data_IF_562234570685
#
_entry.id   IF_562234570685
#
_cell.length_a   1.000
_cell.length_b   1.000
_cell.length_c   1.000
_cell.angle_alpha   90.00
_cell.angle_beta   90.00
_cell.angle_gamma   90.00
#
_symmetry.space_group_name_H-M   'P 1'
#
loop_
_entity.id
_entity.type
_entity.pdbx_description
1 polymer ?
#
# COMPACT_ATOMS: atom_id res chain seq x y z
N UNK A 1 9.10 -3.28 -7.24
CA UNK A 1 8.72 -3.19 -6.13
C UNK A 1 9.35 -2.23 -5.31
N UNK A 2 8.56 -1.04 -4.90
CA UNK A 2 8.63 0.24 -4.63
C UNK A 2 8.39 0.43 -3.27
N UNK A 3 8.96 0.36 -1.74
CA UNK A 3 8.56 1.05 -0.80
C UNK A 3 9.38 2.51 -0.43
N UNK A 4 8.48 3.03 0.49
CA UNK A 4 8.73 4.41 0.42
C UNK A 4 8.51 4.85 1.94
N UNK A 5 9.37 4.36 2.69
CA UNK A 5 9.21 4.00 4.08
C UNK A 5 8.73 3.18 5.03
N UNK A 6 8.40 2.92 6.33
CA UNK A 6 8.39 1.74 7.16
C UNK A 6 6.87 1.32 6.54
N UNK A 7 6.98 -0.04 6.25
CA UNK A 7 6.03 -0.70 6.08
C UNK A 7 5.77 -2.17 6.98
N UNK A 8 4.62 -2.01 7.39
CA UNK A 8 3.85 -2.87 8.56
C UNK A 8 3.00 -4.05 7.42
N UNK A 9 2.86 -5.36 7.78
CA UNK A 9 2.18 -6.09 7.82
C UNK A 9 2.00 -6.97 9.16
N UNK A 10 0.74 -7.21 8.96
CA UNK A 10 0.07 -8.32 9.99
C UNK A 10 0.58 -9.55 9.95
N UNK A 11 0.44 -10.23 11.12
CA UNK A 11 0.76 -11.63 10.78
C UNK A 11 0.14 -12.55 10.45
N UNK A 12 -1.74 -12.22 10.22
CA UNK A 12 -2.63 -12.79 9.42
C UNK A 12 -2.43 -12.89 8.15
N UNK A 13 -1.52 -11.29 7.58
CA UNK A 13 -1.61 -11.43 6.12
C UNK A 13 0.02 -11.83 5.93
N UNK A 14 0.77 -12.96 6.37
CA UNK A 14 2.14 -12.57 6.32
C UNK A 14 2.39 -14.07 4.92
N UNK A 15 1.21 -14.54 4.43
CA UNK A 15 1.27 -15.26 3.29
C UNK A 15 0.95 -14.68 1.79
N UNK A 16 0.42 -13.33 2.06
CA UNK A 16 -0.53 -12.49 1.41
C UNK A 16 1.02 -11.55 0.65
N UNK A 17 0.49 -11.02 -0.62
CA UNK A 17 1.57 -10.19 -1.29
C UNK A 17 0.88 -8.96 -1.07
N UNK A 18 2.21 -8.23 -0.07
CA UNK A 18 2.14 -6.98 0.06
C UNK A 18 2.27 -5.64 -1.18
N UNK A 19 1.73 -4.74 -1.29
CA UNK A 19 1.81 -3.76 -2.03
C UNK A 19 1.37 -1.97 -1.62
N UNK A 20 2.37 -1.29 -2.11
CA UNK A 20 2.09 -0.09 -1.36
C UNK A 20 1.49 0.86 -1.70
N UNK A 21 0.07 1.18 -1.01
CA UNK A 21 -0.87 2.24 -1.59
C UNK A 21 -0.59 3.15 -1.36
N UNK A 22 -0.32 3.89 0.08
CA UNK A 22 0.17 4.86 0.77
C UNK A 22 1.65 4.70 1.60
N UNK A 23 2.12 5.98 1.78
CA UNK A 23 3.00 5.79 2.95
C UNK A 23 2.68 6.88 3.96
N UNK A 24 3.36 6.81 5.21
CA UNK A 24 3.41 7.59 6.11
C UNK A 24 2.06 7.85 6.82
N UNK A 25 1.62 8.56 7.84
CA UNK A 25 0.43 8.63 8.58
C UNK A 25 -0.37 10.23 8.05
N UNK A 26 -1.63 9.90 7.90
CA UNK A 26 -2.50 11.50 7.46
C UNK A 26 -2.76 12.13 9.25
N UNK A 27 -2.24 11.77 10.04
CA UNK A 27 -2.49 12.16 11.24
C UNK A 27 -1.27 12.92 11.89
N UNK A 28 -0.61 12.24 11.98
CA UNK A 28 1.01 12.76 12.15
C UNK A 28 1.20 13.27 13.83
N UNK A 29 0.76 13.87 15.11
CA UNK A 29 0.42 14.31 15.66
C UNK A 29 0.10 13.55 16.81
N UNK A 30 0.18 11.94 17.14
CA UNK A 30 0.48 11.35 18.35
C UNK A 30 1.67 11.38 18.91
N UNK A 31 1.39 11.53 20.48
CA UNK A 31 2.81 11.60 21.27
C UNK A 31 3.16 10.07 21.29
N UNK A 32 2.15 9.43 21.13
CA UNK A 32 2.82 7.55 21.80
C UNK A 32 3.32 7.11 20.41
N UNK A 33 2.66 8.02 19.41
CA UNK A 33 3.49 7.24 17.75
C UNK A 33 4.83 7.23 17.83
N UNK A 34 5.19 5.78 17.49
CA UNK A 34 6.85 5.13 17.10
C UNK A 34 6.95 4.82 15.58
N UNK A 35 5.50 4.45 15.26
CA UNK A 35 5.41 3.69 13.81
C UNK A 35 5.58 4.43 12.63
N UNK A 36 5.34 5.70 13.01
CA UNK A 36 5.03 6.84 11.47
C UNK A 36 5.16 8.02 11.94
N UNK A 37 6.02 8.51 12.94
CA UNK A 37 5.98 10.11 13.57
C UNK A 37 6.61 11.05 12.92
N UNK A 38 7.63 10.59 12.30
CA UNK A 38 8.52 11.59 11.18
C UNK A 38 8.73 11.09 9.76
N UNK A 39 7.39 10.59 9.44
CA UNK A 39 7.12 9.86 8.01
C UNK A 39 5.77 10.92 7.28
N UNK A 40 6.14 11.67 6.18
CA UNK A 40 4.75 12.45 5.93
C UNK A 40 3.75 11.65 5.49
N UNK A 41 2.76 11.54 5.36
CA UNK A 41 1.34 10.85 4.05
C UNK A 41 1.67 10.97 2.98
N UNK A 42 2.15 10.37 2.00
CA UNK A 42 2.21 10.14 0.39
C UNK A 42 1.20 8.81 0.14
N UNK A 43 1.00 9.31 -1.21
CA UNK A 43 0.13 8.37 -2.15
C UNK A 43 1.45 7.64 -3.02
N UNK A 44 1.15 6.83 -3.51
CA UNK A 44 1.84 5.72 -4.48
C UNK A 44 1.62 6.51 -5.62
N UNK A 45 2.35 6.95 -6.69
CA UNK A 45 1.54 7.60 -7.86
C UNK A 45 0.87 5.95 -8.77
N UNK A 46 -0.15 6.44 -9.50
CA UNK A 46 -1.01 5.38 -10.09
C UNK A 46 0.28 4.80 -10.79
N UNK A 47 1.20 4.96 -11.53
CA UNK A 47 1.98 4.42 -12.77
C UNK A 47 2.85 3.56 -11.97
N UNK A 48 3.12 4.15 -10.61
CA UNK A 48 4.05 3.02 -9.70
C UNK A 48 3.73 1.89 -9.33
N UNK A 49 2.13 2.03 -9.13
CA UNK A 49 1.43 1.35 -8.45
C UNK A 49 1.20 -0.06 -9.72
N UNK A 50 1.22 0.43 -10.87
CA UNK A 50 0.95 -0.41 -11.78
C UNK A 50 1.91 -1.20 -12.18
N UNK A 51 3.09 -1.06 -11.80
CA UNK A 51 4.61 -1.26 -12.12
C UNK A 51 4.54 -1.97 -11.16
N UNK A 52 4.59 -2.41 -10.10
CA UNK A 52 4.46 -2.69 -9.08
C UNK A 52 3.34 -4.09 -8.85
N UNK A 53 2.41 -3.33 -9.28
CA UNK A 53 1.35 -4.59 -9.54
C UNK A 53 1.75 -6.11 -10.93
N UNK A 54 2.48 -5.42 -11.78
CA UNK A 54 2.90 -6.28 -12.73
C UNK A 54 4.12 -6.76 -12.86
N UNK A 55 4.94 -6.56 -11.96
CA UNK A 55 5.77 -7.28 -11.22
C UNK A 55 5.80 -8.26 -10.46
N UNK A 56 4.33 -7.88 -9.51
CA UNK A 56 3.66 -9.07 -8.49
C UNK A 56 2.99 -10.00 -9.86
N UNK A 57 2.68 -9.92 -10.47
CA UNK A 57 1.80 -10.66 -11.20
C UNK A 57 2.98 -11.78 -12.13
N UNK A 58 4.11 -11.17 -11.88
CA UNK A 58 5.28 -11.87 -12.81
C UNK A 58 6.02 -13.20 -12.17
N UNK A 59 5.69 -12.77 -10.71
CA UNK A 59 6.31 -13.71 -9.59
C UNK A 59 4.99 -14.38 -8.64
N UNK A 60 4.03 -13.89 -8.34
CA UNK A 60 2.76 -14.66 -8.45
C UNK A 60 1.49 -14.71 -9.56
N UNK A 61 1.35 -15.27 -10.21
CA UNK A 61 0.23 -14.83 -11.42
C UNK A 61 -1.17 -15.47 -10.43
N UNK A 62 -0.92 -16.50 -9.42
CA UNK A 62 -2.00 -17.15 -9.04
C UNK A 62 -2.29 -16.48 -7.61
N UNK A 63 -1.55 -15.19 -7.54
CA UNK A 63 -2.10 -14.73 -5.98
C UNK A 63 -3.72 -14.83 -6.02
N UNK A 64 -4.32 -15.30 -4.89
CA UNK A 64 -5.57 -15.03 -4.86
C UNK A 64 -6.28 -13.73 -3.86
N UNK A 65 -4.86 -13.36 -2.74
CA UNK A 65 -5.60 -12.14 -2.35
C UNK A 65 -3.85 -11.04 -2.16
N UNK A 66 -3.94 -9.91 -2.08
CA UNK A 66 -2.96 -8.90 -2.08
C UNK A 66 -3.71 -7.59 -1.05
N UNK A 67 -2.31 -7.63 -0.02
CA UNK A 67 -2.94 -6.85 1.01
C UNK A 67 -2.04 -5.18 0.58
N UNK A 68 -2.69 -4.17 0.80
CA UNK A 68 -2.60 -2.80 0.74
C UNK A 68 -1.56 -1.87 1.53
N UNK A 69 -0.46 -1.68 1.97
CA UNK A 69 0.19 -1.26 2.60
C UNK A 69 0.62 0.25 2.74
N UNK A 70 0.44 0.84 4.10
CA UNK A 70 0.42 2.35 3.88
C UNK A 70 -0.37 2.42 4.74
N UNK A 71 0.19 3.27 6.10
CA UNK A 71 -0.57 3.43 7.04
C UNK A 71 -2.72 3.37 7.07
N UNK A 72 -2.72 4.31 5.55
CA UNK A 72 -4.33 4.81 5.62
C UNK A 72 -3.75 5.11 4.36
N UNK A 73 -4.61 3.53 3.40
CA UNK A 73 -4.89 3.99 2.02
C UNK A 73 -6.41 4.33 2.08
N UNK A 74 -7.47 4.45 3.15
CA UNK A 74 -8.63 4.94 2.68
C UNK A 74 -8.65 6.66 2.94
N UNK A 75 -7.65 7.02 3.05
CA UNK A 75 -7.57 8.52 3.72
C UNK A 75 -7.58 9.10 1.36
N UNK A 76 -7.23 7.89 0.92
CA UNK A 76 -7.30 8.22 -0.46
C UNK A 76 -8.61 8.56 -1.39
N UNK A 77 -8.85 9.37 -2.22
CA UNK A 77 -10.27 9.66 -2.77
C UNK A 77 -11.06 8.41 -3.33
N UNK A 78 -12.23 8.38 -3.37
CA UNK A 78 -13.12 6.97 -3.96
C UNK A 78 -12.29 6.57 -5.40
N UNK A 79 -12.09 7.92 -6.02
CA UNK A 79 -11.66 7.55 -7.20
C UNK A 79 -10.50 6.48 -7.51
N UNK A 80 -9.30 7.10 -6.60
CA UNK A 80 -8.10 6.41 -6.72
C UNK A 80 -7.84 5.38 -5.86
N UNK A 81 -9.33 5.22 -4.57
CA UNK A 81 -9.43 3.74 -4.37
C UNK A 81 -9.90 2.75 -5.66
N UNK A 82 -10.59 3.31 -6.58
CA UNK A 82 -12.08 2.43 -7.47
C UNK A 82 -10.68 2.23 -8.54
N UNK A 83 -9.27 3.33 -9.03
CA UNK A 83 -8.77 2.91 -10.03
C UNK A 83 -7.56 1.91 -9.76
N UNK A 84 -7.50 2.16 -8.58
CA UNK A 84 -6.52 0.19 -7.60
C UNK A 84 -7.07 -0.60 -7.78
N UNK A 85 -8.18 -0.36 -7.51
CA UNK A 85 -8.92 -1.74 -7.15
C UNK A 85 -9.26 -2.67 -8.30
N UNK A 86 -9.70 -1.25 -9.22
CA UNK A 86 -10.02 -2.18 -10.63
C UNK A 86 -9.00 -2.74 -11.53
N UNK A 87 -8.19 -2.07 -10.68
CA UNK A 87 -6.16 -2.55 -11.60
C UNK A 87 -5.66 -3.96 -11.39
N UNK A 88 -6.35 -4.66 -9.94
CA UNK A 88 -5.86 -5.85 -9.32
C UNK A 88 -6.73 -7.02 -10.32
N UNK A 89 -7.80 -6.77 -11.31
CA UNK A 89 -8.67 -7.62 -11.72
C UNK A 89 -8.77 -7.69 -13.24
N UNK A 90 -8.08 -6.79 -13.34
CA UNK A 90 -7.56 -6.71 -14.97
C UNK A 90 -6.23 -7.41 -14.87
#
# INVERSE_FOLDING_TARGET
MNFTGRTWRPPYEASSFIIQATTGCTHNKCRFCNLYKDECFSMTPLDEWRKDLAELASYQPYARRIYWTGANPFAMSFENLKARALAVYD
#
